data_IF_861665500716
#
_entry.id   IF_861665500716
#
_cell.length_a   1.000
_cell.length_b   1.000
_cell.length_c   1.000
_cell.angle_alpha   90.00
_cell.angle_beta   90.00
_cell.angle_gamma   90.00
#
_symmetry.space_group_name_H-M   'P 1'
#
loop_
_entity.id
_entity.type
_entity.pdbx_description
1 polymer ?
#
# COMPACT_ATOMS: atom_id res chain seq x y z
N UNK A 1 -7.00 -0.98 -35.28
CA UNK A 1 -7.23 -2.31 -35.09
C UNK A 1 -6.00 -3.03 -34.25
N UNK A 2 -6.56 -2.70 -32.37
CA UNK A 2 -5.19 -2.99 -31.96
C UNK A 2 -5.28 -4.84 -31.95
N UNK A 3 -3.99 -5.45 -32.08
CA UNK A 3 -4.23 -7.11 -32.34
C UNK A 3 -4.64 -7.75 -30.91
N UNK A 4 -5.38 -8.40 -31.20
CA UNK A 4 -5.98 -8.93 -29.78
C UNK A 4 -4.72 -9.19 -28.95
N UNK A 5 -3.95 -9.34 -27.97
CA UNK A 5 -3.05 -9.99 -27.30
C UNK A 5 -3.63 -10.95 -27.03
N UNK A 6 -2.76 -12.53 -27.30
CA UNK A 6 -3.42 -13.54 -26.74
C UNK A 6 -3.13 -13.20 -25.11
N UNK A 7 -4.61 -14.63 -24.57
CA UNK A 7 -4.37 -14.46 -23.19
C UNK A 7 -2.95 -14.56 -22.21
N UNK A 8 -2.23 -15.68 -23.07
CA UNK A 8 -0.96 -16.18 -22.75
C UNK A 8 -0.16 -15.34 -22.50
N UNK A 9 -0.16 -14.41 -23.78
CA UNK A 9 1.22 -13.42 -23.69
C UNK A 9 0.38 -12.16 -22.17
N UNK A 10 -0.63 -11.73 -21.84
CA UNK A 10 -1.06 -10.96 -20.86
C UNK A 10 -0.63 -12.03 -20.04
N UNK A 11 -1.09 -12.71 -19.53
CA UNK A 11 -0.51 -13.48 -18.20
C UNK A 11 0.49 -13.68 -18.21
N UNK A 12 1.52 -13.81 -19.07
CA UNK A 12 3.32 -13.62 -19.04
C UNK A 12 3.95 -12.20 -18.95
N UNK A 13 2.95 -11.62 -19.60
CA UNK A 13 3.39 -10.29 -18.88
C UNK A 13 3.37 -9.75 -17.59
N UNK A 14 1.98 -9.97 -17.37
CA UNK A 14 1.62 -9.52 -15.85
C UNK A 14 2.50 -10.54 -14.89
N UNK A 15 2.90 -11.51 -14.99
CA UNK A 15 3.90 -12.58 -14.31
C UNK A 15 5.38 -11.77 -13.94
N UNK A 16 5.46 -11.45 -15.58
CA UNK A 16 6.71 -10.69 -15.73
C UNK A 16 7.14 -9.44 -14.90
N UNK A 17 6.26 -8.77 -15.01
CA UNK A 17 5.96 -7.46 -14.29
C UNK A 17 5.63 -7.52 -13.02
N UNK A 18 5.18 -8.33 -12.31
CA UNK A 18 5.38 -8.80 -10.85
C UNK A 18 7.03 -9.58 -10.70
N UNK A 19 7.65 -10.37 -11.33
CA UNK A 19 8.52 -10.66 -10.82
C UNK A 19 9.69 -9.81 -10.82
N UNK A 20 9.56 -8.68 -11.90
CA UNK A 20 10.50 -7.66 -11.82
C UNK A 20 10.49 -6.39 -10.74
N UNK A 21 9.34 -6.73 -9.90
CA UNK A 21 8.98 -5.46 -8.96
C UNK A 21 9.10 -5.96 -8.05
N UNK A 22 8.92 -7.23 -7.46
CA UNK A 22 10.14 -8.35 -6.59
C UNK A 22 11.33 -8.45 -6.51
N UNK A 23 11.38 -8.28 -7.48
CA UNK A 23 12.94 -8.29 -7.87
C UNK A 23 13.89 -6.99 -7.23
N UNK A 24 13.15 -5.77 -7.68
CA UNK A 24 13.52 -4.35 -7.34
C UNK A 24 13.52 -4.14 -6.03
N UNK A 25 12.45 -5.08 -4.89
CA UNK A 25 12.10 -4.66 -3.80
C UNK A 25 13.59 -5.36 -3.07
N UNK A 26 13.90 -6.68 -3.45
CA UNK A 26 14.49 -7.48 -2.82
C UNK A 26 15.81 -6.81 -3.33
N UNK A 27 16.36 -6.23 -3.93
CA UNK A 27 17.39 -5.17 -4.00
C UNK A 27 17.46 -3.88 -3.57
N UNK A 28 15.77 -3.26 -3.33
CA UNK A 28 15.96 -2.14 -1.99
C UNK A 28 16.54 -2.69 -0.73
N UNK A 29 15.60 -3.90 -0.59
CA UNK A 29 16.31 -3.98 1.23
C UNK A 29 17.77 -4.67 1.32
N UNK A 30 18.36 -4.49 0.63
CA UNK A 30 19.92 -4.76 0.26
C UNK A 30 20.65 -3.97 0.69
N UNK A 31 20.07 -2.49 0.12
CA UNK A 31 21.03 -1.15 -0.04
C UNK A 31 21.03 -0.36 1.45
N UNK A 32 21.59 0.03 1.80
CA UNK A 32 22.20 0.60 3.01
C UNK A 32 21.55 1.61 3.20
N UNK A 33 20.24 2.34 3.79
CA UNK A 33 20.01 3.82 4.42
C UNK A 33 20.99 4.62 4.13
N UNK A 34 20.54 5.51 3.42
CA UNK A 34 21.47 7.17 3.75
C UNK A 34 21.82 7.23 5.14
N UNK A 35 23.24 6.82 5.75
CA UNK A 35 23.07 7.69 7.12
C UNK A 35 23.45 9.06 7.73
N UNK A 36 22.42 9.00 8.22
CA UNK A 36 21.92 10.48 9.05
C UNK A 36 22.36 10.30 9.91
N UNK A 37 23.16 11.32 10.44
CA UNK A 37 23.94 11.94 11.80
C UNK A 37 22.96 12.45 12.36
N UNK A 38 23.07 12.86 13.82
CA UNK A 38 22.73 13.57 15.32
C UNK A 38 23.14 14.19 15.81
N UNK A 39 22.43 15.14 16.58
CA UNK A 39 22.70 16.05 17.50
C UNK A 39 22.52 15.26 19.21
N UNK A 40 22.74 15.46 19.88
CA UNK A 40 23.38 14.04 21.04
C UNK A 40 21.73 15.03 21.72
N UNK A 41 21.50 16.27 21.75
CA UNK A 41 20.60 16.84 22.41
C UNK A 41 19.01 16.78 21.99
N UNK A 42 18.96 15.74 20.93
CA UNK A 42 17.58 16.00 20.06
C UNK A 42 16.67 14.85 20.48
N UNK A 43 15.52 15.76 21.18
CA UNK A 43 14.66 15.02 21.79
C UNK A 43 13.48 14.40 21.04
N UNK A 44 13.46 14.79 19.89
CA UNK A 44 12.57 13.62 18.93
C UNK A 44 12.80 12.40 18.50
N UNK A 45 14.82 11.93 19.04
CA UNK A 45 14.89 10.92 18.60
C UNK A 45 15.25 9.93 20.27
N UNK A 46 14.66 10.41 20.95
CA UNK A 46 15.07 10.37 22.46
C UNK A 46 13.75 9.58 23.10
N UNK A 47 12.69 8.78 22.46
CA UNK A 47 11.77 8.56 22.92
C UNK A 47 12.14 6.89 23.24
N UNK A 48 10.82 6.28 24.33
CA UNK A 48 11.23 5.03 24.49
C UNK A 48 10.82 3.80 23.38
N UNK A 49 11.47 3.08 23.38
CA UNK A 49 11.44 1.77 22.63
C UNK A 49 10.30 0.90 22.94
N UNK A 50 9.27 0.87 22.01
CA UNK A 50 8.65 -0.12 22.74
C UNK A 50 7.31 -0.79 21.37
N UNK A 51 6.63 -2.09 21.53
CA UNK A 51 6.49 -2.98 20.77
C UNK A 51 5.59 -2.59 19.69
N UNK A 52 5.10 -3.36 18.57
CA UNK A 52 4.28 -2.75 17.59
C UNK A 52 3.07 -3.03 18.05
N UNK A 53 1.96 -1.98 17.83
CA UNK A 53 0.44 -2.94 18.42
C UNK A 53 0.23 -3.26 17.09
N UNK A 54 0.27 -2.88 16.08
CA UNK A 54 0.18 -3.49 14.70
C UNK A 54 1.47 -4.09 14.22
N UNK A 55 1.44 -5.38 14.51
CA UNK A 55 3.04 -6.02 13.62
C UNK A 55 2.76 -5.88 12.23
N UNK A 56 4.06 -6.10 11.20
CA UNK A 56 4.17 -5.77 10.03
C UNK A 56 2.96 -7.27 8.87
N UNK A 57 3.44 -8.44 9.67
CA UNK A 57 2.89 -9.37 9.37
C UNK A 57 1.27 -9.33 9.29
N UNK A 58 0.96 -8.70 10.35
CA UNK A 58 -0.47 -8.62 10.72
C UNK A 58 -0.68 -7.85 10.14
N UNK A 59 -0.52 -6.31 9.50
CA UNK A 59 -0.84 -5.58 8.24
C UNK A 59 -1.13 -6.24 7.11
N UNK A 60 -0.24 -7.00 6.46
CA UNK A 60 -0.06 -7.17 5.16
C UNK A 60 -1.11 -8.54 5.08
N UNK A 61 -1.32 -9.12 6.44
CA UNK A 61 -1.93 -10.02 6.42
C UNK A 61 -3.79 -9.91 6.49
N UNK A 62 -4.54 -8.46 6.85
CA UNK A 62 -5.28 -8.21 7.01
C UNK A 62 -5.67 -7.51 6.17
N UNK A 63 -5.17 -7.00 5.50
CA UNK A 63 -4.86 -6.03 4.27
C UNK A 63 -5.65 -6.79 3.07
N UNK A 64 -4.31 -7.92 2.56
CA UNK A 64 -4.40 -8.46 1.47
C UNK A 64 -5.55 -9.41 1.66
N UNK A 65 -6.29 -9.89 2.87
CA UNK A 65 -7.51 -10.77 3.29
C UNK A 65 -8.27 -9.79 2.51
N UNK A 66 -8.67 -8.80 2.91
CA UNK A 66 -9.51 -8.25 3.10
C UNK A 66 -9.87 -7.51 1.42
N UNK A 67 -8.92 -7.66 0.69
CA UNK A 67 -8.73 -6.89 -0.57
C UNK A 67 -9.48 -8.26 -1.37
N UNK A 68 -8.79 -9.58 -1.04
CA UNK A 68 -9.66 -10.86 -1.95
C UNK A 68 -10.63 -10.63 -1.44
N UNK A 69 -11.31 -11.34 -0.52
CA UNK A 69 -12.08 -11.68 0.35
C UNK A 69 -13.69 -10.20 -0.45
N UNK A 70 -13.01 -8.87 -0.22
CA UNK A 70 -13.75 -8.13 -0.69
C UNK A 70 -14.70 -7.80 -2.17
N UNK A 71 -13.14 -8.06 -2.95
CA UNK A 71 -13.13 -8.20 -4.40
C UNK A 71 -13.79 -10.01 -4.57
N UNK A 72 -13.65 -10.60 -3.95
CA UNK A 72 -14.39 -11.87 -4.66
C UNK A 72 -15.81 -11.87 -4.15
N UNK A 73 -16.34 -11.67 -2.99
CA UNK A 73 -17.63 -11.40 -2.39
C UNK A 73 -18.46 -10.65 -3.64
N UNK A 74 -17.91 -9.38 -4.21
CA UNK A 74 -18.71 -8.12 -4.77
C UNK A 74 -18.69 -8.97 -6.08
N UNK A 75 -17.53 -9.41 -6.75
CA UNK A 75 -17.82 -10.17 -8.33
C UNK A 75 -18.97 -11.20 -8.55
N UNK A 76 -18.51 -12.12 -7.29
CA UNK A 76 -19.58 -13.30 -7.13
C UNK A 76 -21.47 -12.99 -6.73
N UNK A 77 -21.19 -11.79 -6.17
CA UNK A 77 -22.65 -11.32 -6.16
C UNK A 77 -23.37 -10.98 -7.41
N UNK A 78 -22.21 -10.13 -8.39
CA UNK A 78 -22.90 -9.28 -9.21
C UNK A 78 -23.02 -10.08 -9.91
N UNK A 79 -21.75 -11.17 -10.16
CA UNK A 79 -22.19 -12.49 -11.28
C UNK A 79 -23.51 -13.48 -11.19
N UNK A 80 -23.84 -13.98 -9.83
CA UNK A 80 -25.12 -14.36 -9.50
C UNK A 80 -26.52 -13.81 -9.66
N UNK A 81 -26.45 -12.68 -9.93
CA UNK A 81 -27.36 -11.75 -10.64
C UNK A 81 -27.21 -12.17 -12.26
N UNK A 82 -26.08 -11.82 -12.89
CA UNK A 82 -25.86 -11.94 -14.40
C UNK A 82 -25.97 -13.40 -15.19
N UNK A 83 -25.57 -14.44 -14.30
CA UNK A 83 -25.86 -15.71 -14.48
C UNK A 83 -27.64 -16.35 -14.05
N UNK A 84 -27.78 -15.36 -13.10
CA UNK A 84 -29.47 -16.04 -12.68
C UNK A 84 -30.16 -15.33 -14.47
N UNK A 85 -30.22 -14.07 -14.42
CA UNK A 85 -31.36 -13.03 -15.23
C UNK A 85 -30.57 -13.55 -16.99
N UNK A 86 -29.25 -13.53 -17.23
CA UNK A 86 -28.66 -13.74 -18.50
C UNK A 86 -28.43 -14.96 -19.19
N UNK A 87 -28.37 -15.79 -18.60
CA UNK A 87 -27.56 -17.39 -19.16
C UNK A 87 -26.04 -16.86 -19.22
N UNK A 88 -24.90 -16.24 -18.49
CA UNK A 88 -23.90 -16.17 -19.01
C UNK A 88 -22.69 -17.33 -18.07
N UNK A 89 -21.80 -17.38 -18.87
CA UNK A 89 -20.56 -18.96 -18.73
C UNK A 89 -19.91 -17.94 -17.47
N UNK A 90 -19.47 -19.07 -16.49
CA UNK A 90 -18.46 -19.12 -15.60
C UNK A 90 -17.75 -18.22 -15.75
N UNK A 91 -16.61 -18.34 -17.33
CA UNK A 91 -15.42 -17.93 -17.24
C UNK A 91 -15.22 -16.25 -17.23
N UNK A 92 -16.72 -15.50 -17.59
CA UNK A 92 -16.57 -13.69 -16.65
C UNK A 92 -16.12 -13.66 -15.74
N UNK A 93 -16.71 -14.54 -15.02
CA UNK A 93 -16.28 -13.69 -13.68
C UNK A 93 -15.22 -14.05 -12.89
N UNK A 94 -14.29 -14.64 -13.46
CA UNK A 94 -13.24 -15.36 -13.66
C UNK A 94 -12.47 -14.29 -13.65
N UNK A 95 -12.17 -13.91 -15.15
CA UNK A 95 -11.53 -12.78 -15.55
C UNK A 95 -11.75 -11.71 -14.82
N UNK A 96 -13.15 -10.96 -14.73
CA UNK A 96 -13.05 -9.70 -13.59
C UNK A 96 -12.67 -10.35 -12.55
N UNK A 97 -12.55 -10.82 -11.43
CA UNK A 97 -11.86 -11.23 -10.77
C UNK A 97 -10.38 -10.85 -10.26
N UNK A 98 -10.01 -11.66 -11.73
CA UNK A 98 -8.92 -11.77 -12.00
C UNK A 98 -7.75 -9.97 -12.22
N UNK A 99 -8.33 -9.56 -13.00
CA UNK A 99 -8.34 -8.06 -13.54
C UNK A 99 -8.27 -7.16 -12.00
N UNK A 100 -9.59 -7.30 -11.34
CA UNK A 100 -9.77 -6.68 -9.95
C UNK A 100 -8.44 -6.42 -9.48
N UNK A 101 -8.46 -7.96 -9.09
CA UNK A 101 -7.09 -8.28 -7.82
C UNK A 101 -5.80 -8.02 -8.71
N UNK A 102 -5.66 -8.02 -9.85
CA UNK A 102 -4.03 -7.79 -10.86
C UNK A 102 -3.91 -5.97 -10.44
N UNK A 103 -4.70 -5.63 -10.71
CA UNK A 103 -5.00 -3.94 -10.17
C UNK A 103 -4.21 -3.32 -9.26
N UNK A 104 -5.04 -4.51 -8.00
CA UNK A 104 -5.41 -3.63 -7.00
C UNK A 104 -3.35 -4.44 -5.95
N UNK A 105 -3.35 -5.66 -6.29
CA UNK A 105 -1.92 -5.60 -6.31
C UNK A 105 -0.30 -5.34 -6.76
N UNK A 106 -1.22 -5.04 -8.12
CA UNK A 106 -0.01 -4.26 -8.65
C UNK A 106 0.32 -2.50 -8.01
N UNK A 107 -1.05 -1.92 -7.42
CA UNK A 107 -0.47 -1.15 -6.85
C UNK A 107 -0.39 -1.21 -5.42
N UNK A 108 -0.50 -2.00 -4.46
CA UNK A 108 -0.25 -1.92 -3.53
C UNK A 108 1.33 -2.58 -3.50
N UNK A 109 1.94 -3.41 -4.05
CA UNK A 109 3.39 -3.38 -4.66
C UNK A 109 4.49 -2.42 -4.71
N UNK A 110 3.74 -1.46 -5.53
CA UNK A 110 3.81 -0.65 -6.03
C UNK A 110 4.49 0.61 -5.19
N UNK A 111 2.97 0.51 -4.02
CA UNK A 111 3.20 1.43 -2.84
C UNK A 111 4.24 0.84 -1.64
N UNK A 112 4.52 -0.32 -1.46
CA UNK A 112 5.59 -0.66 -1.06
C UNK A 112 6.97 -0.20 -1.38
N UNK A 113 7.20 -0.41 -2.96
CA UNK A 113 8.48 -0.58 -3.39
C UNK A 113 8.83 1.53 -3.35
N UNK A 114 7.77 2.26 -3.66
CA UNK A 114 8.19 4.01 -3.95
C UNK A 114 8.24 4.13 -2.21
N UNK A 115 7.57 3.27 -1.44
CA UNK A 115 7.55 3.50 0.31
C UNK A 115 9.40 3.24 0.84
N UNK A 116 10.33 2.10 -0.33
CA UNK A 116 11.05 1.34 0.53
C UNK A 116 11.92 2.43 -0.18
N UNK A 117 12.00 3.04 -1.20
CA UNK A 117 12.97 3.80 -2.03
C UNK A 117 13.24 5.00 -1.19
N UNK A 118 11.85 5.73 -0.56
CA UNK A 118 11.71 6.62 0.39
C UNK A 118 12.56 6.45 1.52
N UNK A 119 12.76 5.62 2.20
CA UNK A 119 13.62 4.71 3.24
C UNK A 119 14.82 4.95 3.35
N UNK A 120 15.54 4.34 2.02
CA UNK A 120 16.91 3.80 1.78
C UNK A 120 16.64 5.54 1.09
N UNK A 121 16.82 6.23 0.20
CA UNK A 121 17.11 7.74 -0.06
C UNK A 121 17.10 8.81 1.14
N UNK A 122 16.42 9.18 2.22
CA UNK A 122 16.14 9.73 3.37
C UNK A 122 16.94 9.61 4.42
N UNK A 123 16.70 8.12 5.12
CA UNK A 123 18.03 7.33 6.22
C UNK A 123 17.64 8.07 7.52
N UNK A 124 16.06 9.03 7.56
CA UNK A 124 15.74 9.52 8.82
C UNK A 124 15.43 8.41 10.38
N UNK A 125 16.33 9.07 11.04
CA UNK A 125 16.11 8.28 12.18
C UNK A 125 14.57 7.81 13.09
N UNK A 126 14.40 7.08 13.45
CA UNK A 126 13.07 6.88 14.06
C UNK A 126 13.18 7.58 15.36
N UNK A 127 12.08 7.68 15.81
CA UNK A 127 11.52 8.62 17.44
C UNK A 127 12.45 7.84 18.68
N UNK A 128 12.29 5.95 18.49
CA UNK A 128 13.65 5.43 19.78
C UNK A 128 14.50 5.39 19.23
N UNK A 129 15.20 5.76 18.62
CA UNK A 129 16.46 5.68 18.35
C UNK A 129 17.87 5.44 18.97
N UNK A 130 17.39 6.44 19.95
CA UNK A 130 18.84 6.57 21.59
C UNK A 130 18.22 5.27 22.30
N UNK A 131 17.13 5.02 22.70
CA UNK A 131 16.46 3.72 23.07
C UNK A 131 16.85 2.47 22.99
N UNK A 132 16.88 2.36 21.31
CA UNK A 132 17.09 1.21 20.59
C UNK A 132 18.56 0.49 20.11
N UNK A 133 19.13 2.41 19.14
CA UNK A 133 20.49 2.04 19.24
C UNK A 133 21.33 1.96 20.14
N UNK A 134 21.60 3.10 21.50
CA UNK A 134 22.07 3.37 22.56
C UNK A 134 23.80 3.68 21.41
N UNK A 135 23.35 4.87 20.63
CA UNK A 135 24.72 5.30 20.01
C UNK A 135 25.88 5.76 20.64
N UNK A 136 27.35 5.23 20.54
CA UNK A 136 28.04 5.65 20.43
C UNK A 136 28.99 6.29 19.70
N UNK A 137 29.43 7.77 19.74
CA UNK A 137 29.70 8.33 18.63
C UNK A 137 31.46 7.90 18.27
N UNK A 138 31.61 7.87 17.42
CA UNK A 138 32.88 7.69 16.53
C UNK A 138 33.23 9.24 15.89
N UNK A 139 32.45 9.65 14.85
CA UNK A 139 33.02 11.23 14.80
C UNK A 139 31.84 12.44 15.09
N UNK A 140 32.57 13.45 15.50
CA UNK A 140 31.81 14.67 15.74
C UNK A 140 32.84 15.61 15.31
N UNK A 141 31.72 16.14 14.41
CA UNK A 141 32.11 17.93 13.95
C UNK A 141 32.62 19.17 15.05
N UNK A 142 33.14 20.07 15.09
CA UNK A 142 33.29 20.79 16.03
C UNK A 142 31.89 22.10 16.77
N UNK A 143 30.87 21.75 15.84
CA UNK A 143 29.31 21.37 16.20
C UNK A 143 28.63 20.83 17.16
N UNK A 144 29.20 20.05 17.10
CA UNK A 144 29.05 18.91 17.90
C UNK A 144 27.97 18.25 17.33
N UNK A 145 27.41 18.00 16.18
CA UNK A 145 27.48 17.03 15.40
C UNK A 145 27.70 15.92 14.79
N UNK A 146 26.80 14.78 15.46
CA UNK A 146 27.67 13.41 15.45
C UNK A 146 27.37 12.60 13.96
N UNK A 147 28.28 12.69 13.10
CA UNK A 147 28.22 12.33 11.58
C UNK A 147 28.72 10.77 11.71
N UNK A 148 29.25 10.08 12.31
CA UNK A 148 29.20 8.64 12.39
C UNK A 148 29.37 8.47 13.94
N UNK A 149 28.78 7.22 13.94
CA UNK A 149 28.19 6.30 14.99
C UNK A 149 28.38 4.71 14.72
N UNK A 150 28.62 4.10 16.12
CA UNK A 150 28.45 2.64 16.32
C UNK A 150 26.72 2.41 17.72
N UNK A 151 26.35 1.53 16.95
CA UNK A 151 25.17 1.13 18.27
C UNK A 151 25.45 -0.20 18.75
N UNK A 152 25.27 0.05 20.04
CA UNK A 152 25.79 -1.06 21.35
C UNK A 152 24.97 -2.29 21.78
N UNK A 153 23.48 -1.46 21.80
CA UNK A 153 22.10 -2.49 21.74
C UNK A 153 21.64 -3.35 21.01
N UNK A 154 21.98 -2.64 19.70
CA UNK A 154 21.60 -3.50 18.61
C UNK A 154 22.86 -3.39 16.91
N UNK A 155 23.77 -4.28 17.27
CA UNK A 155 24.67 -4.06 16.47
C UNK A 155 24.31 -5.02 15.22
N UNK A 156 23.10 -6.09 14.94
CA UNK A 156 22.94 -6.84 14.18
C UNK A 156 21.92 -6.00 12.72
N UNK A 157 21.21 -5.15 13.41
CA UNK A 157 20.67 -4.21 12.50
C UNK A 157 20.30 -3.25 12.77
N UNK A 158 20.84 -1.76 12.49
CA UNK A 158 21.68 -0.32 12.57
C UNK A 158 20.53 0.27 11.80
N UNK A 159 20.93 -0.38 10.85
CA UNK A 159 19.90 0.34 9.52
C UNK A 159 18.75 0.08 9.69
N UNK A 160 18.13 -0.43 10.43
CA UNK A 160 16.15 -0.32 10.57
C UNK A 160 15.78 0.64 11.04
N UNK A 161 16.65 1.04 11.79
CA UNK A 161 16.59 2.31 13.26
C UNK A 161 16.63 3.69 12.13
N UNK A 162 17.18 3.71 10.99
CA UNK A 162 17.06 4.97 9.79
C UNK A 162 16.17 5.01 9.36
N UNK A 163 15.44 3.74 8.90
CA UNK A 163 14.49 3.90 8.07
C UNK A 163 13.32 4.18 8.14
N UNK A 164 13.01 5.27 9.01
CA UNK A 164 11.86 6.20 9.34
C UNK A 164 10.46 6.60 8.23
N UNK A 165 11.30 7.59 7.40
CA UNK A 165 10.57 8.04 6.24
C UNK A 165 10.75 7.20 4.75
N UNK A 166 9.48 7.03 4.44
CA UNK A 166 7.59 7.29 4.56
C UNK A 166 7.97 5.91 5.67
N UNK A 167 6.37 5.91 6.48
CA UNK A 167 6.16 5.13 7.18
C UNK A 167 5.29 3.99 6.65
N UNK A 168 5.85 2.86 6.23
CA UNK A 168 5.15 1.73 5.24
C UNK A 168 4.05 1.26 5.86
N UNK A 169 3.68 1.08 7.45
CA UNK A 169 2.24 0.76 8.08
C UNK A 169 1.68 1.94 7.64
N UNK A 170 1.76 3.23 7.09
CA UNK A 170 0.62 4.33 6.73
C UNK A 170 0.55 3.70 5.62
N UNK A 171 1.69 4.19 4.55
CA UNK A 171 0.82 3.95 3.30
C UNK A 171 0.52 2.49 2.76
N UNK A 172 0.74 1.19 3.21
CA UNK A 172 -0.16 0.41 2.85
C UNK A 172 -1.11 0.16 3.34
N UNK A 173 -1.60 0.58 4.70
CA UNK A 173 -2.89 0.67 5.22
C UNK A 173 -3.95 1.68 4.83
N UNK A 174 -3.17 2.80 4.61
CA UNK A 174 -4.16 3.78 3.86
C UNK A 174 -4.31 3.43 2.27
N UNK A 175 -3.29 2.87 1.80
CA UNK A 175 -3.45 2.24 0.38
C UNK A 175 -4.86 1.58 -0.05
N UNK A 176 -4.45 0.17 1.10
CA UNK A 176 -5.68 -0.87 1.02
C UNK A 176 -6.89 0.10 1.41
N UNK A 177 -6.97 0.91 1.96
CA UNK A 177 -8.90 1.20 2.71
C UNK A 177 -8.87 2.27 1.73
N UNK A 178 -8.07 2.68 1.23
CA UNK A 178 -8.36 3.80 -0.38
C UNK A 178 -9.38 3.02 -1.54
N UNK A 179 -8.47 2.05 -1.52
CA UNK A 179 -8.38 1.11 -2.46
C UNK A 179 -9.93 0.44 -2.80
N UNK A 180 -10.18 -0.10 -1.46
CA UNK A 180 -11.24 -1.35 -1.01
C UNK A 180 -12.40 -0.12 -0.76
N UNK A 181 -12.11 1.52 -0.07
CA UNK A 181 -13.42 2.19 -0.47
C UNK A 181 -14.33 2.52 -2.02
N UNK A 182 -12.75 3.23 -2.81
CA UNK A 182 -13.14 3.45 -4.09
C UNK A 182 -13.79 1.91 -4.79
N UNK A 183 -13.51 1.04 -4.70
CA UNK A 183 -13.48 0.05 -5.43
C UNK A 183 -14.97 -0.17 -4.98
N UNK A 184 -16.01 -0.46 -3.79
CA UNK A 184 -16.92 -0.29 -3.05
C UNK A 184 -18.07 0.94 -3.67
N UNK A 185 -17.10 2.16 -4.22
CA UNK A 185 -17.90 2.90 -4.74
C UNK A 185 -18.45 2.83 -5.81
N UNK A 186 -17.59 2.01 -6.45
CA UNK A 186 -17.92 1.83 -8.09
C UNK A 186 -18.21 1.09 -8.72
N UNK A 187 -17.84 0.11 -7.89
CA UNK A 187 -18.07 -1.35 -8.35
C UNK A 187 -19.55 -2.23 -7.06
N UNK A 188 -20.54 -2.53 -7.70
CA UNK A 188 -21.91 -3.04 -6.88
C UNK A 188 -22.10 -3.75 -7.21
N UNK A 189 -23.22 -4.81 -6.41
CA UNK A 189 -24.47 -5.52 -7.46
C UNK A 189 -25.70 -4.53 -6.85
N UNK A 190 -26.85 -5.01 -7.75
CA UNK A 190 -28.07 -3.74 -7.55
C UNK A 190 -28.90 -3.80 -6.72
N UNK A 191 -28.85 -5.20 -5.74
CA UNK A 191 -29.71 -5.01 -4.33
C UNK A 191 -28.91 -4.37 -3.11
N UNK A 192 -27.59 -4.20 -3.49
CA UNK A 192 -26.61 -3.35 -2.27
C UNK A 192 -27.40 -2.08 -2.03
N UNK A 193 -27.85 -2.36 -0.19
CA UNK A 193 -27.68 -2.04 0.34
C UNK A 193 -27.45 -0.39 0.78
N UNK A 194 -27.25 0.36 0.82
CA UNK A 194 -26.10 1.82 0.61
C UNK A 194 -25.83 1.90 1.76
N UNK A 195 -26.17 1.96 3.01
CA UNK A 195 -26.15 2.07 4.24
C UNK A 195 -24.82 1.03 4.61
N UNK A 196 -24.97 -0.33 3.83
CA UNK A 196 -24.08 -1.85 4.43
C UNK A 196 -22.40 -0.92 3.15
N UNK A 197 -22.70 -0.31 2.41
CA UNK A 197 -21.84 0.46 1.76
C UNK A 197 -20.93 0.86 3.01
N UNK A 198 -21.95 2.16 3.03
CA UNK A 198 -21.25 3.03 3.59
C UNK A 198 -20.43 2.35 5.21
N UNK A 199 -21.16 1.58 5.78
CA UNK A 199 -20.61 1.29 6.80
C UNK A 199 -18.92 0.46 6.52
N UNK A 200 -19.19 -1.00 5.87
CA UNK A 200 -17.78 -1.05 5.53
C UNK A 200 -16.83 -0.42 5.01
N UNK A 201 -16.86 0.94 3.99
CA UNK A 201 -16.22 2.31 3.95
C UNK A 201 -15.72 2.66 5.20
N UNK A 202 -16.88 2.90 5.85
CA UNK A 202 -16.05 3.52 6.91
C UNK A 202 -15.52 2.95 8.37
N UNK A 203 -15.35 1.31 8.05
CA UNK A 203 -14.90 0.24 8.92
C UNK A 203 -13.56 0.31 8.42
N UNK A 204 -13.18 0.42 6.92
CA UNK A 204 -11.93 0.41 6.24
C UNK A 204 -11.23 1.79 6.01
N UNK A 205 -11.68 2.74 6.17
CA UNK A 205 -10.45 4.19 6.37
C UNK A 205 -10.61 3.97 7.73
N UNK A 206 -11.44 3.77 8.83
CA UNK A 206 -11.08 3.91 10.12
C UNK A 206 -10.04 2.83 11.11
N UNK A 207 -9.69 1.86 10.21
CA UNK A 207 -8.53 0.43 10.43
C UNK A 207 -7.55 0.93 9.95
N UNK A 208 -7.95 1.72 8.08
CA UNK A 208 -6.50 2.21 7.87
C UNK A 208 -5.75 3.47 8.39
N UNK A 209 -6.46 4.58 9.45
CA UNK A 209 -6.70 5.61 10.07
C UNK A 209 -6.19 4.90 12.04
N UNK A 210 -6.21 4.16 12.31
CA UNK A 210 -5.95 3.65 13.62
C UNK A 210 -4.40 2.84 13.06
N UNK A 211 -4.33 2.33 11.84
CA UNK A 211 -2.58 1.97 11.94
C UNK A 211 -1.43 2.96 11.80
N UNK A 212 -2.58 4.06 11.17
CA UNK A 212 -1.93 5.36 10.78
C UNK A 212 -1.19 6.23 12.81
N UNK A 213 -2.48 5.82 13.60
CA UNK A 213 -2.48 6.34 14.97
C UNK A 213 -1.33 5.77 15.79
N UNK A 214 -1.16 4.12 15.67
CA UNK A 214 -0.60 3.37 16.57
C UNK A 214 1.07 3.80 15.91
N UNK A 215 1.49 4.04 14.88
CA UNK A 215 2.91 4.11 14.33
C UNK A 215 3.45 5.30 15.15
N UNK A 216 2.62 6.40 15.56
CA UNK A 216 2.80 7.60 16.35
C UNK A 216 3.26 6.89 17.97
N UNK A 217 1.73 6.38 18.70
CA UNK A 217 1.74 6.11 20.10
C UNK A 217 2.77 4.74 20.25
N UNK A 218 3.38 4.13 18.92
CA UNK A 218 4.67 2.97 19.48
C UNK A 218 5.71 3.72 19.49
N UNK A 219 6.33 4.75 19.04
CA UNK A 219 6.94 5.63 18.70
C UNK A 219 7.79 5.19 17.58
N UNK A 220 7.47 4.46 16.54
CA UNK A 220 7.54 3.99 15.63
C UNK A 220 8.14 4.74 14.39
N UNK A 221 7.17 6.01 14.28
CA UNK A 221 7.61 6.93 13.31
C UNK A 221 7.26 8.11 13.65
N UNK A 222 7.67 9.20 13.04
CA UNK A 222 7.44 10.56 13.51
C UNK A 222 6.31 11.25 12.70
N UNK A 223 5.33 11.79 13.00
CA UNK A 223 3.83 12.41 12.68
C UNK A 223 3.95 12.64 11.40
N UNK A 224 5.37 13.41 10.62
CA UNK A 224 5.53 13.70 9.42
C UNK A 224 5.63 12.43 8.38
N UNK A 225 6.56 11.66 8.91
CA UNK A 225 6.70 9.83 8.41
C UNK A 225 5.31 9.19 8.06
N UNK A 226 4.56 9.53 8.98
CA UNK A 226 3.02 8.85 8.97
C UNK A 226 2.29 9.40 7.82
N UNK A 227 2.30 11.19 7.94
CA UNK A 227 1.53 11.48 6.88
C UNK A 227 2.32 11.36 5.23
N UNK A 228 3.14 11.45 5.16
CA UNK A 228 3.97 11.33 4.01
C UNK A 228 3.31 9.99 3.67
N UNK A 229 3.69 8.39 4.22
CA UNK A 229 3.26 7.43 3.99
C UNK A 229 1.44 7.56 3.76
N UNK A 230 0.63 8.07 4.48
CA UNK A 230 -0.64 8.15 4.14
C UNK A 230 -0.96 8.74 2.37
N UNK A 231 -0.14 10.10 2.59
CA UNK A 231 -0.43 10.53 1.21
C UNK A 231 0.14 9.74 -0.28
N UNK A 232 1.09 9.25 -0.01
CA UNK A 232 1.21 8.27 -0.81
C UNK A 232 0.66 7.19 -1.26
N UNK A 233 0.52 6.50 -0.13
CA UNK A 233 -0.85 5.34 -0.49
C UNK A 233 -2.13 6.12 -1.20
N UNK A 234 -2.71 7.34 -0.23
CA UNK A 234 -3.83 7.85 -1.32
C UNK A 234 -3.64 7.86 -2.56
N UNK A 235 -2.53 8.26 -2.96
CA UNK A 235 -2.33 8.98 -4.23
C UNK A 235 -1.89 7.47 -5.15
N UNK A 236 -1.57 6.69 -4.80
CA UNK A 236 -1.43 5.45 -5.57
C UNK A 236 -2.64 4.97 -5.59
N UNK A 237 -3.26 4.51 -4.38
CA UNK A 237 -5.30 4.18 -4.80
C UNK A 237 -6.06 5.08 -6.15
N UNK A 238 -5.90 6.25 -5.98
CA UNK A 238 -6.75 6.96 -6.41
C UNK A 238 -6.01 6.75 -7.85
N UNK A 239 -4.69 6.13 -8.39
CA UNK A 239 -4.62 6.14 -9.66
C UNK A 239 -5.29 4.54 -10.27
N UNK A 240 -5.75 3.66 -9.47
CA UNK A 240 -6.81 2.43 -9.99
C UNK A 240 -7.30 2.54 -10.62
N UNK A 241 -8.35 3.52 -10.59
CA UNK A 241 -9.35 3.67 -11.60
C UNK A 241 -8.98 3.92 -12.77
N UNK A 242 -7.83 4.89 -13.29
CA UNK A 242 -6.91 5.39 -14.46
C UNK A 242 -6.58 3.97 -15.03
N UNK A 243 -5.98 2.93 -14.23
CA UNK A 243 -5.69 1.40 -15.28
C UNK A 243 -6.85 0.99 -15.49
N UNK A 244 -7.88 1.11 -14.63
CA UNK A 244 -8.90 -0.39 -15.12
C UNK A 244 -9.32 0.64 -16.02
N UNK A 245 -9.73 1.86 -16.09
CA UNK A 245 -10.05 2.42 -17.51
C UNK A 245 -9.07 1.94 -18.68
N UNK A 246 -7.99 1.83 -18.74
CA UNK A 246 -7.13 1.49 -19.97
C UNK A 246 -7.09 -0.06 -20.39
N UNK A 247 -7.70 -0.94 -19.27
CA UNK A 247 -7.42 -2.26 -19.38
C UNK A 247 -9.71 -2.71 -19.64
N UNK A 248 -10.05 -1.99 -19.60
CA UNK A 248 -11.44 -2.09 -20.12
C UNK A 248 -11.90 -1.00 -20.61
N UNK A 249 -11.48 -0.91 -22.15
CA UNK A 249 -12.17 -0.08 -22.90
C UNK A 249 -13.82 0.03 -23.12
N UNK A 250 -15.08 0.82 -22.63
CA UNK A 250 -16.27 0.70 -22.88
C UNK A 250 -16.39 -0.09 -23.90
N UNK A 251 -16.93 -1.56 -23.76
CA UNK A 251 -17.70 -1.42 -25.24
C UNK A 251 -19.28 -1.16 -24.88
N UNK A 252 -19.73 -1.23 -26.20
CA UNK A 252 -20.92 -0.14 -26.50
C UNK A 252 -22.13 -1.00 -26.14
N UNK A 253 -21.99 -2.54 -26.01
CA UNK A 253 -22.52 -3.52 -25.61
C UNK A 253 -22.65 -4.21 -23.99
N UNK A 254 -21.46 -4.29 -23.69
CA UNK A 254 -21.49 -4.81 -22.37
C UNK A 254 -21.79 -4.14 -21.20
N UNK A 255 -23.03 -4.99 -20.17
CA UNK A 255 -23.36 -4.41 -19.16
C UNK A 255 -22.55 -4.95 -17.87
N UNK A 256 -20.88 -4.84 -18.32
CA UNK A 256 -20.28 -4.45 -16.88
C UNK A 256 -19.39 -3.02 -16.89
N UNK A 257 -20.24 -2.44 -16.27
CA UNK A 257 -19.55 -1.29 -16.19
C UNK A 257 -17.96 -0.98 -15.88
N UNK A 258 -17.11 -0.10 -16.55
CA UNK A 258 -15.81 -0.40 -16.27
C UNK A 258 -15.70 1.00 -15.57
N UNK A 259 -14.61 1.03 -14.24
CA UNK A 259 -14.14 2.25 -13.69
C UNK A 259 -14.06 2.98 -14.10
N UNK A 260 -14.72 4.00 -14.90
CA UNK A 260 -14.08 5.24 -15.58
C UNK A 260 -14.94 6.20 -14.72
N UNK A 261 -13.86 7.20 -14.11
CA UNK A 261 -14.71 8.12 -13.79
C UNK A 261 -14.81 9.63 -14.91
N UNK A 262 -14.62 9.44 -16.11
CA UNK A 262 -15.27 9.89 -17.33
C UNK A 262 -15.93 8.85 -18.08
N UNK A 263 -16.96 8.28 -18.26
CA UNK A 263 -17.95 8.42 -18.86
C UNK A 263 -18.23 9.56 -19.12
N UNK A 264 -18.11 10.04 -20.30
CA UNK A 264 -18.61 11.11 -21.10
C UNK A 264 -20.16 10.44 -21.40
N UNK A 265 -21.52 11.11 -20.98
CA UNK A 265 -23.01 11.01 -21.00
C UNK A 265 -22.64 11.85 -22.43
N UNK A 266 -22.33 10.76 -23.49
CA UNK A 266 -22.72 11.29 -24.26
C UNK A 266 -23.96 11.22 -24.58
N UNK A 267 -24.81 12.97 -25.00
CA UNK A 267 -25.82 13.53 -25.45
C UNK A 267 -26.85 13.04 -26.65
#
# INVERSE_FOLDING_TARGET
MRRAVSVSVRVLSDLLSFAALFIAMGVLQRIQPFRLGYFPSDSTIALPARSSTIPSYVLYAITIVSIVITVIAIETAIAWEYIRMKKAGIPVVLYSIYDYLLVAFFGYVATILITDVGKVAVGRLRPHFFDACGPVPVETTSLGYVSVYRCQKNPEKPFDLMKSFPSGHSSTAIYSAVFLFVYLQLRQPSWCIPAVRVAFQTVFLALGVLTCVTRITDNKHHQTDVLAGAILGFLVALSAPFYMCHLFPSQPNSSVRVLCPFSAKER
#
